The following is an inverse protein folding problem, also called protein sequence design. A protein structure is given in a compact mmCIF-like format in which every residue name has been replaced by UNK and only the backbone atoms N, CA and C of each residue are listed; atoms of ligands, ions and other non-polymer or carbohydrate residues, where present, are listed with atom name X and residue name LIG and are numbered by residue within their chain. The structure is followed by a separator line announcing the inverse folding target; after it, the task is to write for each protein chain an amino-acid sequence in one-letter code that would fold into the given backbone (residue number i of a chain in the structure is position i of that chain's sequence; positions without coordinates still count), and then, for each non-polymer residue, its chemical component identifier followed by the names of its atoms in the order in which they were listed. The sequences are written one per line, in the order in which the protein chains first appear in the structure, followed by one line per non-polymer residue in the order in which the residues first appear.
data_IF_751451559484
#
_entry.id   IF_751451559484
#
_cell.length_a   1.000
_cell.length_b   1.000
_cell.length_c   1.000
_cell.angle_alpha   90.00
_cell.angle_beta   90.00
_cell.angle_gamma   90.00
#
_symmetry.space_group_name_H-M   'P 1'
#
loop_
_entity.id
_entity.type
_entity.pdbx_description
1 polymer ?
#
# COMPACT_ATOMS: atom_id res chain seq x y z
N UNK A 1 -4.97 22.36 -20.48
CA UNK A 1 -4.04 22.23 -21.26
C UNK A 1 -4.72 20.56 -22.71
N UNK A 2 -4.85 21.17 -23.85
CA UNK A 2 -4.91 20.88 -24.82
C UNK A 2 -4.45 19.52 -25.42
N UNK A 3 -5.06 18.07 -24.82
CA UNK A 3 -3.90 17.26 -25.52
C UNK A 3 -4.54 16.63 -26.62
N UNK A 4 -3.69 17.27 -27.70
CA UNK A 4 -3.65 16.73 -29.39
C UNK A 4 -3.49 15.20 -29.24
N UNK A 5 -4.35 14.32 -29.90
CA UNK A 5 -4.37 13.19 -30.75
C UNK A 5 -3.59 12.67 -31.72
N UNK A 6 -2.82 12.27 -32.24
CA UNK A 6 -1.94 11.78 -33.06
C UNK A 6 -1.92 10.68 -33.69
N UNK A 7 -1.95 10.13 -34.71
CA UNK A 7 -2.40 8.64 -34.85
C UNK A 7 -3.36 7.77 -34.21
N UNK A 8 -4.37 8.54 -33.17
CA UNK A 8 -5.57 7.84 -31.96
C UNK A 8 -4.73 7.61 -30.84
N UNK A 9 -2.95 8.02 -30.86
CA UNK A 9 -2.50 8.13 -29.60
C UNK A 9 -2.38 9.73 -29.05
N UNK A 10 -2.50 9.85 -27.41
CA UNK A 10 -2.38 10.56 -26.79
C UNK A 10 -1.02 11.31 -26.70
N UNK A 11 -1.18 12.42 -27.45
CA UNK A 11 0.58 13.30 -27.56
C UNK A 11 0.19 14.11 -26.16
N UNK A 12 1.44 13.94 -25.59
CA UNK A 12 1.49 14.56 -23.98
C UNK A 12 2.65 15.80 -24.34
N UNK A 13 2.14 17.44 -24.28
CA UNK A 13 3.24 17.58 -24.28
C UNK A 13 4.05 18.19 -22.69
N UNK A 14 5.58 18.27 -22.69
CA UNK A 14 6.72 17.72 -21.80
C UNK A 14 7.27 19.34 -21.60
N UNK A 15 7.08 20.30 -22.46
CA UNK A 15 7.33 21.65 -22.37
C UNK A 15 7.48 22.12 -23.77
N UNK A 16 7.82 23.46 -23.84
CA UNK A 16 7.12 24.51 -24.96
C UNK A 16 7.92 24.21 -26.69
N UNK A 17 9.02 23.05 -26.34
CA UNK A 17 9.58 22.40 -27.72
C UNK A 17 9.86 21.34 -27.57
N UNK A 18 8.97 19.99 -26.42
CA UNK A 18 9.19 19.28 -26.49
C UNK A 18 7.82 18.30 -26.20
N UNK A 19 7.39 16.80 -27.08
CA UNK A 19 6.56 15.74 -27.18
C UNK A 19 6.70 14.64 -26.90
N UNK A 20 5.95 14.26 -25.98
CA UNK A 20 5.90 12.51 -26.08
C UNK A 20 4.39 12.31 -26.46
N UNK A 21 5.38 10.78 -27.45
CA UNK A 21 3.85 9.86 -27.36
C UNK A 21 4.18 8.63 -27.67
N UNK A 22 3.14 7.28 -27.07
CA UNK A 22 3.66 6.25 -26.99
C UNK A 22 3.57 5.85 -28.21
N UNK A 23 5.10 4.87 -27.66
CA UNK A 23 5.81 4.29 -29.24
C UNK A 23 5.44 2.62 -28.94
N UNK A 24 5.68 2.01 -27.75
CA UNK A 24 5.87 0.87 -27.56
C UNK A 24 5.06 -0.07 -26.28
N UNK A 25 4.36 -1.11 -26.11
CA UNK A 25 4.43 -1.45 -24.67
C UNK A 25 5.17 -2.47 -24.65
N UNK A 26 6.15 -3.00 -23.82
CA UNK A 26 7.03 -3.65 -23.43
C UNK A 26 7.27 -4.86 -22.79
N UNK A 27 6.32 -4.85 -21.57
CA UNK A 27 5.98 -5.55 -20.72
C UNK A 27 4.46 -5.88 -19.98
N UNK A 28 4.27 -6.74 -19.21
CA UNK A 28 2.78 -6.63 -18.46
C UNK A 28 3.04 -6.81 -17.33
N UNK A 29 2.42 -6.83 -16.17
CA UNK A 29 2.41 -6.96 -14.86
C UNK A 29 1.31 -6.95 -14.24
N UNK A 30 1.04 -8.04 -13.25
CA UNK A 30 0.04 -7.49 -12.22
C UNK A 30 0.38 -6.64 -11.39
N UNK A 31 -0.68 -5.45 -11.00
CA UNK A 31 -0.38 -4.51 -10.41
C UNK A 31 -0.66 -5.02 -8.62
N UNK A 32 -0.68 -3.91 -7.77
CA UNK A 32 -1.45 -4.51 -6.22
C UNK A 32 -2.34 -4.46 -6.18
N UNK A 33 -3.41 -4.45 -7.17
CA UNK A 33 -4.73 -4.43 -7.10
C UNK A 33 -5.49 -5.91 -8.08
N UNK A 34 -4.28 -7.21 -8.38
CA UNK A 34 -4.70 -7.89 -9.21
C UNK A 34 -4.66 -7.40 -10.70
N UNK A 35 -5.40 -6.00 -11.08
CA UNK A 35 -5.21 -5.98 -12.29
C UNK A 35 -4.26 -5.68 -13.08
N UNK A 36 -4.00 -5.79 -14.70
CA UNK A 36 -2.70 -5.74 -15.06
C UNK A 36 -2.28 -4.39 -15.47
N UNK A 37 -0.97 -4.12 -15.56
CA UNK A 37 -0.32 -3.23 -15.46
C UNK A 37 0.51 -3.73 -16.56
N UNK A 38 0.77 -2.28 -17.27
CA UNK A 38 1.85 -2.37 -18.60
C UNK A 38 2.88 -1.08 -18.66
N UNK A 39 3.80 -1.84 -19.20
CA UNK A 39 5.21 -0.84 -19.14
C UNK A 39 5.14 0.21 -20.62
N UNK A 40 4.65 1.05 -20.77
CA UNK A 40 4.74 2.05 -22.34
C UNK A 40 6.15 2.72 -22.16
N UNK A 41 6.64 2.44 -23.14
CA UNK A 41 7.54 3.12 -23.74
C UNK A 41 7.14 4.54 -24.85
N UNK A 42 7.77 5.64 -23.84
CA UNK A 42 7.50 6.82 -24.89
C UNK A 42 8.57 7.56 -25.44
N UNK A 43 8.42 7.75 -26.61
CA UNK A 43 9.44 8.14 -26.93
C UNK A 43 9.09 10.15 -26.85
N UNK A 44 10.49 10.50 -26.45
CA UNK A 44 10.39 12.53 -26.65
C UNK A 44 11.12 12.84 -28.10
N UNK A 45 10.36 13.96 -28.53
CA UNK A 45 11.01 14.59 -29.65
C UNK A 45 10.90 15.72 -29.43
N UNK A 46 12.05 16.50 -29.89
CA UNK A 46 11.97 17.71 -30.05
C UNK A 46 11.19 18.50 -31.30
N UNK A 47 10.64 19.38 -30.80
CA UNK A 47 9.59 20.13 -32.04
C UNK A 47 10.33 20.71 -33.46
N UNK A 48 11.69 20.93 -32.80
CA UNK A 48 12.44 21.69 -33.78
C UNK A 48 13.19 20.46 -35.09
N UNK A 49 12.84 19.22 -35.07
CA UNK A 49 13.07 18.01 -35.69
C UNK A 49 12.01 17.71 -36.68
N UNK A 50 10.63 17.92 -36.18
CA UNK A 50 9.69 18.20 -37.40
C UNK A 50 9.71 19.00 -38.53
N UNK A 51 10.10 20.37 -37.71
CA UNK A 51 10.29 21.18 -39.23
C UNK A 51 11.29 21.37 -40.44
N UNK A 52 12.53 20.55 -40.46
CA UNK A 52 13.31 20.78 -40.83
C UNK A 52 13.17 19.22 -42.35
N UNK A 53 11.68 19.64 -43.40
CA UNK A 53 12.05 18.84 -44.18
C UNK A 53 12.89 20.15 -44.89
N UNK A 54 14.20 19.77 -45.08
CA UNK A 54 14.73 20.81 -46.30
C UNK A 54 16.51 21.02 -45.43
N UNK A 55 17.62 20.52 -46.15
CA UNK A 55 18.86 21.41 -45.87
C UNK A 55 19.76 21.77 -44.70
N UNK A 56 20.88 20.52 -44.56
CA UNK A 56 22.01 21.40 -43.90
C UNK A 56 22.82 20.61 -42.87
N UNK A 57 23.85 19.89 -43.46
CA UNK A 57 24.48 19.16 -42.18
C UNK A 57 24.77 19.59 -41.11
N UNK A 58 24.69 18.57 -40.15
CA UNK A 58 25.66 17.54 -38.74
C UNK A 58 25.08 16.41 -38.63
N UNK A 59 25.63 15.52 -38.96
CA UNK A 59 25.23 14.20 -38.51
C UNK A 59 25.88 13.84 -37.07
N UNK A 60 24.79 14.26 -36.29
CA UNK A 60 24.69 13.87 -35.20
C UNK A 60 23.25 12.44 -34.59
N UNK A 61 23.58 11.53 -34.57
CA UNK A 61 22.46 10.62 -34.03
C UNK A 61 22.24 11.33 -33.10
N UNK A 62 21.29 12.07 -33.24
CA UNK A 62 20.12 12.03 -31.62
C UNK A 62 19.26 11.31 -31.40
N UNK A 63 20.11 9.76 -30.64
CA UNK A 63 18.79 8.88 -30.49
C UNK A 63 17.27 10.00 -29.54
N UNK A 64 16.32 9.03 -29.99
CA UNK A 64 15.57 9.50 -29.63
C UNK A 64 15.53 9.43 -28.04
N UNK A 65 15.25 10.44 -26.93
CA UNK A 65 14.79 9.56 -25.55
C UNK A 65 14.11 9.02 -25.01
N UNK A 66 13.92 8.04 -24.65
CA UNK A 66 12.59 7.39 -24.45
C UNK A 66 12.82 6.68 -23.02
N UNK A 67 11.16 7.39 -22.18
CA UNK A 67 10.98 7.64 -21.23
C UNK A 67 10.03 5.89 -21.00
N UNK A 68 10.34 5.30 -19.99
CA UNK A 68 9.06 4.37 -19.50
C UNK A 68 8.40 3.70 -18.15
N UNK A 69 6.92 4.10 -18.81
CA UNK A 69 6.23 4.07 -17.37
C UNK A 69 5.46 3.34 -17.12
N UNK A 70 5.01 2.72 -16.44
CA UNK A 70 3.89 1.85 -16.47
C UNK A 70 2.84 2.57 -15.80
N UNK A 71 1.49 1.67 -16.19
CA UNK A 71 0.21 2.71 -16.61
C UNK A 71 -0.69 1.81 -16.55
N UNK A 72 -1.86 1.54 -15.85
CA UNK A 72 -3.48 0.65 -16.02
C UNK A 72 -3.76 0.25 -17.55
N UNK A 73 -4.20 -0.40 -16.97
CA UNK A 73 -4.94 -0.91 -18.48
C UNK A 73 -5.89 -0.04 -18.96
N UNK A 74 -7.08 0.75 -18.05
CA UNK A 74 -7.80 1.91 -18.20
C UNK A 74 -6.92 3.17 -18.84
N UNK A 75 -5.68 3.64 -19.04
CA UNK A 75 -5.19 4.89 -18.76
C UNK A 75 -3.80 3.98 -20.05
N UNK A 76 -3.98 3.09 -20.34
CA UNK A 76 -3.25 2.73 -21.79
C UNK A 76 -4.41 2.21 -22.61
N UNK A 77 -5.46 2.01 -22.78
CA UNK A 77 -6.68 2.11 -23.43
C UNK A 77 -6.75 4.05 -23.68
N UNK A 78 -6.92 4.86 -22.97
CA UNK A 78 -7.39 6.27 -23.15
C UNK A 78 -5.89 6.64 -23.81
N UNK A 79 -5.56 6.65 -23.48
CA UNK A 79 -3.71 6.88 -24.25
C UNK A 79 -2.92 6.47 -25.42
N UNK A 80 -3.01 5.28 -25.88
CA UNK A 80 -2.73 4.33 -26.85
C UNK A 80 -3.17 2.43 -27.05
N UNK A 81 -4.98 3.51 -27.66
CA UNK A 81 -5.58 2.17 -27.73
C UNK A 81 -5.02 1.03 -28.84
N UNK A 82 -4.43 1.78 -29.85
CA UNK A 82 -3.49 0.57 -30.93
C UNK A 82 -2.37 -0.05 -30.56
N UNK A 83 -1.65 0.15 -29.39
CA UNK A 83 -0.47 -0.27 -29.09
C UNK A 83 -1.22 -1.74 -28.12
N UNK A 84 -2.54 -1.95 -28.13
CA UNK A 84 -2.86 -3.11 -27.20
C UNK A 84 -3.02 -4.43 -28.29
N UNK A 85 -3.83 -3.90 -29.65
CA UNK A 85 -3.97 -4.85 -30.42
C UNK A 85 -3.11 -5.55 -30.95
N UNK A 86 -1.73 -5.11 -31.31
CA UNK A 86 -1.11 -5.68 -31.99
C UNK A 86 0.27 -6.97 -31.36
N UNK A 87 -0.11 -7.27 -29.94
CA UNK A 87 0.48 -8.90 -29.61
C UNK A 87 -0.44 -9.92 -29.79
N UNK A 88 -0.38 -10.49 -30.51
CA UNK A 88 -0.72 -11.66 -30.81
C UNK A 88 -0.26 -12.30 -29.83
N UNK A 89 -0.76 -13.44 -28.64
CA UNK A 89 -0.24 -14.22 -27.87
C UNK A 89 0.75 -15.57 -28.32
N UNK A 90 1.80 -15.01 -28.39
CA UNK A 90 3.14 -16.14 -28.73
C UNK A 90 3.98 -16.76 -27.12
N UNK A 91 2.60 -18.07 -27.11
CA UNK A 91 3.42 -18.70 -25.33
C UNK A 91 2.28 -19.85 -25.53
N UNK A 92 2.82 -20.92 -25.09
CA UNK A 92 1.59 -22.23 -24.73
C UNK A 92 0.84 -21.56 -23.63
N UNK A 93 -0.77 -22.04 -24.32
CA UNK A 93 -1.92 -22.19 -23.55
C UNK A 93 -2.18 -23.26 -21.85
N UNK A 94 -1.28 -22.45 -20.52
CA UNK A 94 -1.95 -23.63 -19.70
C UNK A 94 -3.48 -23.74 -20.51
N UNK A 95 -4.27 -25.08 -20.23
CA UNK A 95 -5.27 -25.27 -20.08
C UNK A 95 -6.59 -24.46 -19.58
N UNK A 96 -7.49 -23.66 -20.29
CA UNK A 96 -8.61 -23.39 -20.16
C UNK A 96 -9.48 -24.20 -18.71
N UNK A 97 -8.79 -24.14 -17.44
CA UNK A 97 -10.29 -24.49 -16.16
C UNK A 97 -11.70 -23.34 -16.54
N UNK A 98 -12.60 -23.30 -17.15
CA UNK A 98 -13.69 -23.14 -17.25
C UNK A 98 -14.03 -21.96 -16.62
N UNK A 99 -14.09 -20.91 -16.97
CA UNK A 99 -14.92 -19.67 -16.27
C UNK A 99 -15.77 -19.95 -15.08
N UNK A 100 -15.76 -19.31 -13.90
CA UNK A 100 -16.65 -19.06 -13.41
C UNK A 100 -17.24 -17.32 -13.74
N UNK A 101 -18.56 -16.83 -13.54
CA UNK A 101 -18.84 -15.46 -13.95
C UNK A 101 -19.01 -14.57 -12.72
N UNK A 102 -19.21 -13.13 -12.50
CA UNK A 102 -19.12 -12.75 -11.15
C UNK A 102 -19.49 -13.17 -9.87
N UNK A 103 -18.90 -13.58 -9.26
CA UNK A 103 -19.35 -14.08 -8.20
C UNK A 103 -17.69 -13.03 -7.07
N UNK A 104 -17.89 -11.73 -6.63
CA UNK A 104 -17.77 -11.26 -5.36
C UNK A 104 -18.13 -12.38 -4.24
N UNK A 105 -17.63 -13.37 -3.69
CA UNK A 105 -17.37 -14.02 -2.12
C UNK A 105 -15.84 -14.67 -2.33
N UNK A 106 -15.63 -13.69 -1.02
CA UNK A 106 -14.22 -14.50 -0.33
C UNK A 106 -14.11 -15.94 -0.66
N UNK A 107 -12.38 -15.91 -1.31
CA UNK A 107 -11.93 -17.53 -1.69
C UNK A 107 -11.79 -17.32 -0.13
N UNK A 108 -12.31 -18.57 0.66
CA UNK A 108 -11.91 -19.05 2.19
C UNK A 108 -10.49 -19.15 2.49
N UNK A 109 -9.70 -18.27 3.35
CA UNK A 109 -9.10 -18.75 3.67
C UNK A 109 -8.54 -19.51 4.40
N UNK A 110 -7.85 -21.18 3.95
CA UNK A 110 -7.74 -21.88 4.36
C UNK A 110 -7.62 -22.04 5.84
N UNK A 111 -8.27 -22.67 6.84
CA UNK A 111 -8.04 -22.96 8.09
C UNK A 111 -6.49 -23.30 8.72
N UNK A 112 -5.91 -23.72 7.67
CA UNK A 112 -4.83 -24.29 8.08
C UNK A 112 -3.69 -23.88 7.55
N UNK A 113 -3.53 -22.97 7.00
CA UNK A 113 -2.90 -22.14 6.55
C UNK A 113 -3.64 -20.34 7.61
N UNK A 114 -4.32 -20.02 8.20
CA UNK A 114 -4.64 -18.95 8.96
C UNK A 114 -4.14 -19.61 10.21
N UNK A 115 -4.33 -20.94 10.82
CA UNK A 115 -3.73 -21.46 11.88
C UNK A 115 -2.01 -21.26 12.10
N UNK A 116 -1.59 -21.78 11.09
CA UNK A 116 0.21 -21.33 10.70
C UNK A 116 0.29 -19.83 10.68
N UNK A 117 -0.33 -18.68 10.00
CA UNK A 117 -0.37 -17.52 10.21
C UNK A 117 -0.33 -16.60 11.76
N UNK A 118 -1.41 -17.87 12.34
CA UNK A 118 -1.52 -16.97 13.84
C UNK A 118 -0.17 -17.81 14.91
N UNK A 119 0.40 -19.05 14.40
CA UNK A 119 1.80 -19.45 14.98
C UNK A 119 2.90 -18.31 14.92
N UNK A 120 2.95 -17.75 12.95
CA UNK A 120 3.86 -16.93 13.13
C UNK A 120 3.65 -15.88 13.90
N UNK A 121 2.84 -15.10 14.04
CA UNK A 121 2.41 -13.91 14.62
C UNK A 121 2.86 -13.88 15.76
N UNK A 122 2.50 -14.84 16.76
CA UNK A 122 3.37 -15.39 18.42
C UNK A 122 4.86 -15.79 18.02
N UNK A 123 5.35 -16.22 17.02
CA UNK A 123 6.97 -16.03 16.84
C UNK A 123 7.38 -15.11 16.72
N UNK A 124 6.76 -14.60 15.66
CA UNK A 124 6.93 -12.68 15.38
C UNK A 124 7.36 -11.79 16.27
N UNK A 125 6.16 -11.81 17.53
CA UNK A 125 6.21 -11.08 18.33
C UNK A 125 7.16 -11.52 19.51
N UNK A 126 7.33 -12.96 19.72
CA UNK A 126 8.77 -13.07 20.73
C UNK A 126 9.49 -12.55 20.33
N UNK A 127 10.29 -12.61 18.96
CA UNK A 127 11.12 -12.36 18.10
C UNK A 127 11.41 -11.13 18.54
N UNK A 128 10.50 -10.43 17.76
CA UNK A 128 10.29 -8.64 18.40
C UNK A 128 10.86 -8.06 19.46
N UNK A 129 9.87 -8.67 20.61
CA UNK A 129 10.50 -8.53 22.46
C UNK A 129 11.43 -8.91 22.62
N UNK A 130 12.67 -9.72 21.97
CA UNK A 130 13.66 -10.22 22.39
C UNK A 130 14.44 -8.79 21.72
N UNK A 131 14.02 -9.13 20.53
CA UNK A 131 15.27 -7.90 19.86
C UNK A 131 15.43 -6.17 20.32
N UNK A 132 13.86 -6.07 20.58
CA UNK A 132 14.11 -5.09 21.58
C UNK A 132 14.35 -4.73 22.61
N UNK A 133 14.33 -5.67 23.53
CA UNK A 133 14.91 -6.00 24.82
C UNK A 133 16.60 -6.16 24.78
N UNK A 134 17.08 -6.55 23.93
CA UNK A 134 18.27 -7.01 23.79
C UNK A 134 19.02 -5.27 23.44
N UNK A 135 20.03 -5.14 24.81
CA UNK A 135 20.52 -4.06 24.35
C UNK A 135 21.62 -4.36 23.42
N UNK A 136 22.04 -3.89 21.77
CA UNK A 136 22.76 -3.66 20.70
C UNK A 136 21.88 -4.60 19.77
N UNK A 137 20.76 -4.68 19.67
CA UNK A 137 19.87 -5.12 18.64
C UNK A 137 20.34 -3.82 17.69
N UNK A 138 20.69 -4.44 16.20
CA UNK A 138 20.80 -3.33 14.75
C UNK A 138 19.42 -2.82 14.81
N UNK A 139 18.87 -1.82 14.51
CA UNK A 139 17.65 -0.88 14.26
C UNK A 139 16.84 -1.86 13.48
N UNK A 140 17.42 -1.75 12.06
CA UNK A 140 16.96 -2.85 10.59
C UNK A 140 16.15 -4.21 11.22
N UNK A 141 16.74 -4.44 12.28
CA UNK A 141 16.56 -6.04 12.24
C UNK A 141 15.10 -5.52 13.08
N UNK A 142 15.24 -4.99 13.97
CA UNK A 142 13.43 -5.27 15.04
C UNK A 142 12.54 -4.49 13.87
N UNK A 143 12.93 -3.36 12.84
CA UNK A 143 12.30 -3.27 12.14
C UNK A 143 11.31 -4.19 10.98
N UNK A 144 13.05 -4.81 10.84
CA UNK A 144 12.18 -5.62 9.57
C UNK A 144 11.68 -6.51 10.06
N UNK A 145 11.28 -7.43 11.67
CA UNK A 145 10.43 -8.24 12.13
C UNK A 145 9.13 -7.30 12.32
N UNK A 146 9.07 -5.94 12.82
CA UNK A 146 7.94 -5.28 13.01
C UNK A 146 7.62 -4.95 11.53
N UNK A 147 8.04 -4.55 10.65
CA UNK A 147 7.25 -4.21 9.22
C UNK A 147 6.60 -5.73 9.07
N UNK A 148 6.89 -7.17 8.78
CA UNK A 148 6.22 -8.12 8.80
C UNK A 148 5.10 -8.10 10.02
N UNK A 149 5.68 -7.99 11.17
CA UNK A 149 3.91 -8.08 12.38
C UNK A 149 3.22 -7.02 11.78
N UNK A 150 3.16 -5.73 11.13
CA UNK A 150 2.68 -4.63 10.36
C UNK A 150 1.97 -5.30 9.44
N UNK A 151 2.68 -5.64 8.57
CA UNK A 151 1.74 -6.27 7.21
C UNK A 151 0.34 -7.81 7.87
N UNK A 152 0.95 -8.29 9.09
CA UNK A 152 0.32 -9.31 9.71
C UNK A 152 -1.09 -8.28 10.51
N UNK A 153 -0.98 -7.56 10.92
CA UNK A 153 -1.69 -6.61 11.65
C UNK A 153 -2.80 -5.70 10.84
N UNK A 154 -2.39 -5.56 9.68
CA UNK A 154 -3.19 -5.40 8.89
C UNK A 154 -4.76 -6.21 7.97
N UNK A 155 -4.10 -7.64 8.60
CA UNK A 155 -5.58 -8.78 8.39
C UNK A 155 -6.20 -9.17 9.75
N UNK A 156 -7.57 -8.54 9.40
CA UNK A 156 -8.42 -8.69 10.24
C UNK A 156 -8.96 -9.86 11.36
N UNK A 157 -8.78 -10.93 10.76
CA UNK A 157 -8.73 -11.86 11.15
C UNK A 157 -7.78 -12.90 11.95
N UNK A 158 -6.31 -12.15 12.12
CA UNK A 158 -5.19 -12.24 12.52
C UNK A 158 -5.23 -11.22 14.15
N UNK A 159 -6.17 -10.67 14.41
CA UNK A 159 -6.71 -9.53 15.78
C UNK A 159 -6.30 -10.36 16.70
N UNK A 160 -7.36 -11.39 16.65
CA UNK A 160 -7.03 -12.31 17.83
C UNK A 160 -5.67 -12.76 18.31
N UNK A 161 -5.17 -13.00 17.13
CA UNK A 161 -3.57 -13.65 17.74
C UNK A 161 -2.85 -13.11 18.14
N UNK A 162 -2.67 -11.37 17.47
CA UNK A 162 -2.14 -10.10 18.85
C UNK A 162 -2.56 -10.05 19.86
N UNK A 163 -4.10 -10.13 20.25
CA UNK A 163 -4.35 -10.44 21.43
C UNK A 163 -4.07 -11.09 22.45
N UNK A 164 -3.90 -12.11 21.68
CA UNK A 164 -3.35 -13.31 22.58
C UNK A 164 -1.54 -13.72 22.80
N UNK A 165 -1.04 -13.17 22.00
CA UNK A 165 0.40 -13.14 22.03
C UNK A 165 0.75 -12.39 22.26
N UNK A 166 0.22 -11.09 23.04
CA UNK A 166 0.67 -9.77 24.29
C UNK A 166 1.60 -8.92 23.03
N UNK A 167 1.08 -8.98 21.93
CA UNK A 167 1.38 -7.73 20.95
C UNK A 167 1.40 -6.41 21.64
N UNK A 168 0.60 -6.28 22.50
CA UNK A 168 0.33 -4.57 22.77
C UNK A 168 1.48 -3.95 23.39
N UNK A 169 1.64 -5.49 24.91
CA UNK A 169 2.87 -5.12 25.70
C UNK A 169 4.23 -4.43 24.67
N UNK A 170 4.41 -5.75 23.79
CA UNK A 170 5.41 -4.99 23.20
C UNK A 170 5.25 -3.73 22.75
N UNK A 171 4.32 -3.06 21.97
CA UNK A 171 4.16 -2.28 21.19
C UNK A 171 4.90 -0.69 22.66
N UNK A 172 4.22 -0.84 23.45
CA UNK A 172 4.12 -0.10 24.46
C UNK A 172 5.71 0.15 24.97
N UNK A 173 6.25 -1.11 24.89
CA UNK A 173 7.74 -0.81 25.11
C UNK A 173 8.54 -0.34 24.18
N UNK A 174 7.66 -0.59 22.73
CA UNK A 174 8.71 0.06 21.22
C UNK A 174 8.24 1.80 21.23
N UNK A 175 7.51 2.14 21.59
CA UNK A 175 6.79 3.22 22.19
C UNK A 175 8.11 4.10 22.98
N UNK A 176 8.10 3.38 23.63
CA UNK A 176 9.55 3.99 24.86
C UNK A 176 10.71 3.78 24.07
N UNK A 177 10.73 3.28 22.81
CA UNK A 177 12.21 3.13 22.65
C UNK A 177 13.26 4.26 21.74
N UNK A 178 14.29 4.47 22.39
CA UNK A 178 15.27 5.71 21.70
C UNK A 178 14.78 5.82 20.27
N UNK A 179 14.85 4.80 19.57
CA UNK A 179 14.97 5.13 17.97
C UNK A 179 13.54 5.56 17.46
N UNK A 180 13.36 6.57 16.37
CA UNK A 180 12.30 7.31 16.13
C UNK A 180 11.45 6.57 15.35
N UNK A 181 12.00 5.82 14.61
CA UNK A 181 11.62 4.66 13.33
C UNK A 181 10.66 3.39 14.13
N UNK A 182 11.21 3.00 15.54
CA UNK A 182 10.47 2.21 16.16
C UNK A 182 9.77 1.99 16.61
N UNK A 183 9.38 3.64 17.61
CA UNK A 183 8.45 4.01 18.10
C UNK A 183 7.29 4.47 16.98
N UNK A 184 7.93 5.19 15.63
CA UNK A 184 6.63 5.45 14.68
C UNK A 184 5.81 4.18 13.84
N UNK A 185 6.77 2.84 13.67
CA UNK A 185 6.08 1.52 13.27
C UNK A 185 5.52 0.94 14.34
N UNK A 186 5.67 1.05 15.80
CA UNK A 186 4.76 0.63 16.64
C UNK A 186 3.88 1.91 16.48
N UNK A 187 3.17 2.44 16.62
CA UNK A 187 2.22 3.84 16.47
C UNK A 187 0.97 3.28 15.07
N UNK A 188 1.82 2.94 13.82
CA UNK A 188 1.57 2.20 12.81
C UNK A 188 0.51 1.02 13.01
N UNK A 189 1.61 -0.07 13.88
CA UNK A 189 0.79 -1.45 13.95
C UNK A 189 -0.26 -1.07 14.99
N UNK A 190 -0.56 -0.23 16.16
CA UNK A 190 -1.43 0.03 16.65
C UNK A 190 -2.82 0.57 15.98
N UNK A 191 -2.54 1.67 14.76
CA UNK A 191 -3.61 1.72 14.34
C UNK A 191 -3.81 0.79 13.13
N UNK A 192 -3.16 0.15 12.85
CA UNK A 192 -3.47 -1.32 12.09
C UNK A 192 -4.55 -2.35 12.82
N UNK A 193 -3.94 -2.36 13.91
CA UNK A 193 -4.67 -3.55 15.17
C UNK A 193 -5.95 -2.38 15.53
N UNK A 194 -6.05 -1.42 15.91
CA UNK A 194 -7.26 -0.46 16.10
C UNK A 194 -8.47 -0.81 14.61
N UNK A 195 -7.99 -0.45 13.23
CA UNK A 195 -8.44 -0.54 12.23
C UNK A 195 -9.97 -1.51 12.01
N UNK A 196 -9.63 -2.61 12.31
CA UNK A 196 -10.45 -3.86 12.25
C UNK A 196 -11.96 -3.61 12.74
N UNK A 197 -11.88 -3.78 14.03
CA UNK A 197 -13.72 -3.95 14.80
C UNK A 197 -13.63 -3.29 15.99
N UNK A 198 -14.93 -2.67 16.39
CA UNK A 198 -14.92 -2.14 17.63
C UNK A 198 -14.72 -2.71 18.52
N UNK A 199 -14.45 -4.34 18.90
CA UNK A 199 -13.69 -5.12 19.76
C UNK A 199 -12.07 -4.77 19.72
N UNK A 200 -11.83 -4.42 18.40
CA UNK A 200 -10.50 -4.41 18.19
C UNK A 200 -9.83 -2.99 18.76
N UNK A 201 -10.59 -1.59 18.47
CA UNK A 201 -10.66 -0.49 18.85
C UNK A 201 -10.76 -0.70 20.76
N UNK A 202 -11.63 -1.40 21.19
CA UNK A 202 -12.13 -0.93 22.73
C UNK A 202 -10.42 -2.10 23.34
N UNK A 203 -10.08 -3.01 22.56
CA UNK A 203 -8.92 -3.65 23.11
C UNK A 203 -7.59 -3.20 23.63
N UNK A 204 -7.27 -1.89 22.14
CA UNK A 204 -6.16 -1.21 22.60
C UNK A 204 -6.72 -0.13 23.18
N UNK A 205 -7.47 0.81 23.05
CA UNK A 205 -7.59 1.83 24.02
C UNK A 205 -7.78 1.38 25.51
N UNK A 206 -8.70 0.19 26.25
CA UNK A 206 -8.64 -0.31 26.98
C UNK A 206 -7.29 -0.99 27.45
N UNK A 207 -5.69 -1.13 27.02
CA UNK A 207 -4.89 -1.82 27.50
C UNK A 207 -4.00 -0.40 27.12
N UNK A 208 -4.26 0.63 26.70
CA UNK A 208 -3.43 1.96 26.79
C UNK A 208 -3.88 2.60 27.72
N UNK A 209 -5.08 2.83 28.50
CA UNK A 209 -5.40 3.21 29.74
C UNK A 209 -4.90 2.24 30.67
N UNK A 210 -4.67 0.79 30.79
CA UNK A 210 -4.22 0.56 31.70
C UNK A 210 -2.77 0.71 31.79
N UNK A 211 -2.41 1.25 31.10
CA UNK A 211 -0.74 1.36 31.29
C UNK A 211 -0.48 2.71 32.07
N UNK A 212 -0.55 2.64 33.20
CA UNK A 212 0.03 3.70 34.59
C UNK A 212 1.03 4.11 33.68
N UNK A 213 1.28 5.67 33.49
CA UNK A 213 2.42 6.51 33.19
C UNK A 213 2.95 6.27 32.18
N UNK A 214 2.78 5.28 31.14
CA UNK A 214 3.42 5.57 29.93
C UNK A 214 3.93 6.94 29.20
N UNK A 215 2.99 7.87 29.38
CA UNK A 215 3.28 9.37 28.92
C UNK A 215 4.18 9.58 29.81
N UNK A 216 5.24 9.34 31.03
CA UNK A 216 5.97 9.72 31.81
C UNK A 216 7.12 9.59 30.90
N UNK A 217 6.99 8.13 30.36
CA UNK A 217 8.34 7.38 29.56
C UNK A 217 8.59 7.77 27.78
N UNK A 218 7.30 8.11 27.77
CA UNK A 218 7.60 8.63 25.87
C UNK A 218 7.83 10.27 26.10
N UNK A 219 8.86 10.34 24.29
CA UNK A 219 8.94 11.57 24.14
C UNK A 219 7.43 12.36 23.45
N UNK A 220 7.03 13.79 23.04
CA UNK A 220 6.63 14.19 22.87
C UNK A 220 5.75 13.93 21.72
N UNK A 221 6.57 13.56 20.78
CA UNK A 221 6.35 13.11 19.38
C UNK A 221 5.37 11.78 19.27
N UNK A 222 5.70 10.72 20.44
CA UNK A 222 5.08 9.55 20.48
C UNK A 222 4.18 9.94 21.30
N UNK A 223 3.59 10.83 22.82
CA UNK A 223 2.47 11.37 22.90
C UNK A 223 1.36 11.90 22.03
N UNK A 224 2.11 12.91 20.94
CA UNK A 224 1.01 13.10 19.97
C UNK A 224 0.47 11.84 19.10
N UNK A 225 1.44 11.07 18.69
CA UNK A 225 0.72 9.93 17.97
C UNK A 225 -0.13 9.02 18.40
N UNK A 226 -0.42 9.22 19.90
CA UNK A 226 -1.14 8.44 20.71
C UNK A 226 -2.72 9.23 21.20
N UNK A 227 -2.44 10.51 21.24
CA UNK A 227 -3.00 11.39 21.05
C UNK A 227 -4.10 11.66 19.79
N UNK A 228 -3.30 11.57 18.50
CA UNK A 228 -3.82 10.87 17.45
C UNK A 228 -4.90 9.79 16.81
N UNK A 229 -4.63 8.84 17.50
CA UNK A 229 -5.17 7.51 17.46
C UNK A 229 -6.18 7.42 18.44
N UNK A 230 -6.26 8.01 19.70
CA UNK A 230 -7.35 8.12 20.31
C UNK A 230 -8.13 8.86 19.96
N UNK A 231 -8.09 10.36 19.14
CA UNK A 231 -9.06 10.72 18.56
C UNK A 231 -9.23 10.55 17.18
N UNK A 232 -8.67 9.19 16.25
CA UNK A 232 -8.95 8.93 15.53
C UNK A 232 -10.18 8.09 15.52
N UNK A 233 -9.73 6.73 16.84
CA UNK A 233 -10.76 5.91 17.33
C UNK A 233 -11.88 6.21 17.56
N UNK A 234 -11.92 7.77 18.88
CA UNK A 234 -12.91 8.15 19.11
C UNK A 234 -13.67 8.95 18.07
N UNK A 235 -13.01 9.32 17.47
CA UNK A 235 -14.44 10.05 15.93
C UNK A 235 -14.85 9.18 15.18
N UNK A 236 -13.84 7.74 15.31
CA UNK A 236 -14.62 6.77 13.78
C UNK A 236 -15.55 6.10 14.94
N UNK A 237 -16.07 6.35 16.33
CA UNK A 237 -17.09 5.22 16.53
C UNK A 237 -18.62 6.42 16.66
N UNK A 238 -18.21 7.57 15.77
CA UNK A 238 -19.73 8.18 15.61
C UNK A 238 -20.90 7.83 14.35
N UNK A 239 -19.81 6.61 13.76
CA UNK A 239 -20.87 5.65 12.99
C UNK A 239 -21.18 4.30 13.31
N UNK A 240 -20.54 4.46 14.83
CA UNK A 240 -20.93 2.93 15.90
C UNK A 240 -22.24 3.00 16.42
N UNK A 241 -22.68 4.34 16.32
CA UNK A 241 -23.97 4.81 17.23
C UNK A 241 -25.01 5.44 16.47
N UNK A 242 -25.52 4.68 15.44
CA UNK A 242 -27.09 5.40 14.95
C UNK A 242 -27.92 4.70 15.98
N UNK A 243 -28.14 5.70 16.95
CA UNK A 243 -29.57 5.45 17.63
C UNK A 243 -30.58 5.43 16.77
N UNK A 244 -31.02 5.14 15.54
CA UNK A 244 -32.63 5.18 15.15
C UNK A 244 -33.04 3.65 15.28
N UNK A 245 -33.69 3.80 16.59
CA UNK A 245 -34.53 3.08 17.07
C UNK A 245 -34.78 2.80 18.46
N UNK A 246 -33.31 3.52 19.69
CA UNK A 246 -33.85 3.49 21.43
C UNK A 246 -34.53 4.03 21.56
N UNK A 247 -35.59 3.70 21.73
CA UNK A 247 -36.90 5.02 22.60
C UNK A 247 -36.34 5.09 24.17
N UNK A 248 -35.81 6.31 24.08
CA UNK A 248 -35.32 6.56 25.85
C UNK A 248 -36.83 6.72 26.30
N UNK A 249 -37.02 6.09 27.86
CA UNK A 249 -38.36 6.12 28.54
C UNK A 249 -38.11 8.31 28.83
N UNK A 250 -39.62 8.65 28.31
CA UNK A 250 -39.98 10.03 28.57
C UNK A 250 -40.02 9.75 30.18
N UNK A 251 -39.22 10.97 30.98
CA UNK A 251 -39.73 11.20 32.42
C UNK A 251 -40.49 12.36 32.41
#
# INVERSE_FOLDING_TARGET
MVNEKHNGNLLVQLGPKLQAYPEELLRQRRGHDGRPEYLVQWSVVSSEERAAGGSGASSAETKPEHISMWMSAEEVCASCPALLGQRRPQGPRPKEEKAPGPLAADVPLDEASLLEMKADVGSLVRRAGRQVAEAGTPERSILSTVHVLGAYASIGSLAGAFRETGALDLLMTMLCHKEKQIRRSAGEMLRALASHDAGSRAYVLLSLSQQDGIEQHMDFDSRCTLLELFAEITSSAEHCMSFEGIHLPQV
#
